data_IF_124990658021
#
_entry.id   IF_124990658021
#
_cell.length_a   1.000
_cell.length_b   1.000
_cell.length_c   1.000
_cell.angle_alpha   90.00
_cell.angle_beta   90.00
_cell.angle_gamma   90.00
#
_symmetry.space_group_name_H-M   'P 1'
#
loop_
_entity.id
_entity.type
_entity.pdbx_description
1 polymer ?
#
# COMPACT_ATOMS: atom_id res chain seq x y z
N UNK A 1 2.00 -2.37 10.75
CA UNK A 1 1.68 -2.38 9.48
C UNK A 1 0.03 -2.40 9.86
N UNK A 2 -1.05 -1.79 9.42
CA UNK A 2 -2.43 -1.76 9.58
C UNK A 2 -2.91 -3.18 8.72
N UNK A 3 -3.42 -3.83 9.07
CA UNK A 3 -3.94 -5.04 8.03
C UNK A 3 -5.16 -4.80 8.32
N UNK A 4 -5.81 -4.18 7.21
CA UNK A 4 -7.52 -3.82 6.60
C UNK A 4 -7.87 -5.17 5.25
N UNK A 5 -8.95 -5.34 5.73
CA UNK A 5 -9.53 -6.45 4.60
C UNK A 5 -10.05 -5.22 3.50
N UNK A 6 -10.12 -5.19 2.75
CA UNK A 6 -10.53 -4.86 1.34
C UNK A 6 -11.18 -5.92 0.45
N UNK A 7 -12.71 -5.69 -0.05
CA UNK A 7 -13.20 -6.43 -0.44
C UNK A 7 -13.75 -5.94 -1.63
N UNK A 8 -14.26 -6.33 -3.15
CA UNK A 8 -14.04 -6.44 -4.02
C UNK A 8 -15.71 -4.89 -4.56
N UNK A 9 -16.29 -4.58 -3.42
CA UNK A 9 -17.17 -4.17 -3.35
C UNK A 9 -16.29 -2.34 -2.98
N UNK A 10 -15.31 -2.12 -2.90
CA UNK A 10 -14.96 -1.23 -2.58
C UNK A 10 -14.83 -0.83 -1.23
N UNK A 11 -15.00 -1.63 -0.24
CA UNK A 11 -15.22 -1.25 1.07
C UNK A 11 -14.01 -1.92 1.80
N UNK A 12 -13.38 -0.95 2.71
CA UNK A 12 -12.91 -1.24 3.97
C UNK A 12 -12.83 -1.29 5.31
N UNK A 13 -12.74 -2.33 5.78
CA UNK A 13 -13.50 -2.75 7.03
C UNK A 13 -11.94 -2.20 8.19
N UNK A 14 -12.73 -1.56 8.98
CA UNK A 14 -12.10 -0.83 9.76
C UNK A 14 -11.03 -1.44 11.02
N UNK A 15 -9.93 -2.41 10.93
CA UNK A 15 -8.95 -2.92 10.95
C UNK A 15 -8.20 -2.03 12.11
N UNK A 16 -7.81 -0.54 11.36
CA UNK A 16 -7.13 0.18 12.24
C UNK A 16 -7.85 1.09 13.51
N UNK A 17 -9.12 1.41 13.31
CA UNK A 17 -10.07 1.51 14.27
C UNK A 17 -10.58 0.50 15.44
N UNK A 18 -11.59 0.35 15.14
CA UNK A 18 -12.19 -0.23 16.67
C UNK A 18 -12.68 -1.63 15.43
N UNK A 19 -13.25 -1.80 14.36
CA UNK A 19 -13.31 -2.83 13.44
C UNK A 19 -15.08 -3.00 13.27
N UNK A 20 -15.59 -2.40 14.09
CA UNK A 20 -17.06 -2.35 13.92
C UNK A 20 -17.51 -1.25 13.10
N UNK A 21 -17.15 -0.88 11.86
CA UNK A 21 -17.98 0.28 11.16
C UNK A 21 -17.60 -0.14 9.58
N UNK A 22 -18.55 -0.59 8.78
CA UNK A 22 -18.41 0.11 7.41
C UNK A 22 -18.21 1.26 7.11
N UNK A 23 -16.99 1.43 6.70
CA UNK A 23 -16.59 2.92 5.80
C UNK A 23 -16.15 2.58 4.45
N UNK A 24 -16.78 3.29 3.25
CA UNK A 24 -16.70 3.10 1.82
C UNK A 24 -15.56 4.70 1.73
N UNK A 25 -14.65 3.80 0.70
CA UNK A 25 -13.18 4.38 0.50
C UNK A 25 -13.76 4.31 -0.77
N UNK A 26 -12.73 5.36 -1.99
CA UNK A 26 -12.73 5.53 -3.52
C UNK A 26 -10.71 5.85 -3.27
N UNK A 27 -10.79 4.87 -4.66
CA UNK A 27 -9.41 5.34 -5.24
C UNK A 27 -9.62 6.24 -6.00
N UNK A 28 -8.41 7.29 -5.85
CA UNK A 28 -8.54 8.85 -6.46
C UNK A 28 -7.50 8.38 -7.18
N UNK A 29 -6.47 8.09 -6.93
CA UNK A 29 -4.97 8.22 -7.81
C UNK A 29 -4.31 6.91 -7.95
N UNK A 30 -4.48 6.22 -9.22
CA UNK A 30 -3.91 4.84 -9.47
C UNK A 30 -3.11 4.95 -10.65
N UNK A 31 -1.92 4.24 -9.92
CA UNK A 31 -0.30 3.90 -10.94
C UNK A 31 0.05 2.79 -11.11
N UNK A 32 0.70 2.57 -11.89
CA UNK A 32 1.61 1.07 -12.17
C UNK A 32 2.77 1.39 -12.08
N UNK A 33 3.56 0.61 -11.35
CA UNK A 33 5.31 0.64 -11.60
C UNK A 33 5.66 -0.79 -11.47
N UNK A 34 6.76 -0.51 -12.78
CA UNK A 34 7.97 -1.69 -12.79
C UNK A 34 9.18 -1.42 -12.65
N UNK A 35 9.64 -1.98 -11.26
CA UNK A 35 10.89 -2.23 -10.73
C UNK A 35 11.70 -3.26 -11.51
N UNK A 36 12.99 -2.42 -11.83
CA UNK A 36 13.75 -3.20 -12.53
C UNK A 36 15.27 -3.02 -11.06
N UNK A 37 16.08 -4.26 -11.58
CA UNK A 37 17.11 -3.90 -10.46
C UNK A 37 17.85 -2.35 -10.79
N UNK A 38 18.60 -2.21 -9.53
CA UNK A 38 18.96 -0.95 -9.13
C UNK A 38 17.78 0.27 -8.89
N UNK A 39 16.37 -0.01 -9.39
CA UNK A 39 15.18 1.12 -8.99
C UNK A 39 15.15 0.99 -7.34
N UNK A 40 14.83 2.15 -6.79
CA UNK A 40 14.17 2.15 -5.65
C UNK A 40 13.13 3.48 -5.42
N UNK A 41 12.75 3.80 -4.42
CA UNK A 41 11.77 4.72 -3.92
C UNK A 41 12.14 5.35 -1.99
N UNK A 42 12.45 6.93 -2.41
CA UNK A 42 12.66 7.33 -1.62
C UNK A 42 11.86 7.73 -0.61
N UNK A 43 12.18 7.56 1.21
CA UNK A 43 11.03 7.99 1.75
C UNK A 43 9.96 8.50 1.65
N UNK A 44 8.52 8.25 2.13
CA UNK A 44 7.59 9.41 1.19
C UNK A 44 6.24 8.74 1.91
N UNK A 45 5.29 9.48 2.19
CA UNK A 45 3.76 9.27 2.88
C UNK A 45 2.89 9.52 1.45
N UNK A 46 1.92 9.37 1.51
CA UNK A 46 0.76 9.83 0.75
C UNK A 46 -0.60 10.73 1.17
N UNK A 47 -0.15 11.79 2.38
CA UNK A 47 -1.21 12.47 3.00
C UNK A 47 -1.93 13.57 1.71
N UNK A 48 -2.84 13.84 2.05
CA UNK A 48 -3.59 13.85 2.52
C UNK A 48 -4.49 12.81 1.88
N UNK A 49 -4.31 11.55 1.55
CA UNK A 49 -4.97 10.69 1.48
C UNK A 49 -5.64 9.93 2.69
N UNK A 50 -6.62 9.28 3.19
CA UNK A 50 -7.05 8.19 4.05
C UNK A 50 -5.84 7.24 4.10
N UNK A 51 -5.78 5.97 3.51
CA UNK A 51 -5.11 4.87 3.26
C UNK A 51 -4.03 5.34 1.85
N UNK A 52 -3.07 4.59 1.91
CA UNK A 52 -2.55 3.85 0.96
C UNK A 52 -2.51 2.28 0.15
N UNK A 53 -2.85 2.06 -0.24
CA UNK A 53 -2.61 0.84 -0.96
C UNK A 53 -1.27 0.06 -2.35
N UNK A 54 -0.99 -0.93 -1.99
CA UNK A 54 0.16 -0.98 -3.12
C UNK A 54 -0.50 -2.58 -3.31
N UNK A 55 -0.88 -2.87 -4.94
CA UNK A 55 -1.01 -4.45 -4.95
C UNK A 55 -0.07 -5.04 -5.42
N UNK A 56 0.68 -6.08 -5.27
CA UNK A 56 1.61 -6.90 -6.14
C UNK A 56 1.30 -8.09 -7.50
N UNK A 57 1.52 -7.64 -8.17
CA UNK A 57 1.16 -8.20 -9.81
C UNK A 57 2.09 -9.13 -9.75
N UNK A 58 3.79 -8.86 -10.05
CA UNK A 58 5.07 -10.20 -9.80
C UNK A 58 6.05 -9.24 -8.71
N UNK A 59 6.82 -10.81 -8.01
CA UNK A 59 8.01 -10.65 -7.43
C UNK A 59 8.99 -11.53 -8.10
N UNK A 60 10.03 -10.59 -8.42
CA UNK A 60 10.85 -11.69 -8.33
C UNK A 60 11.93 -12.00 -7.46
N UNK A 61 12.05 -13.53 -7.54
CA UNK A 61 13.57 -13.45 -5.93
C UNK A 61 14.73 -12.64 -6.10
N UNK A 62 14.48 -11.94 -4.32
CA UNK A 62 15.76 -11.14 -4.21
C UNK A 62 15.22 -9.83 -4.19
N UNK A 63 13.80 -9.51 -4.62
CA UNK A 63 13.11 -8.36 -4.32
C UNK A 63 13.37 -7.55 -3.00
N UNK A 64 13.51 -6.39 -3.14
CA UNK A 64 13.55 -5.51 -1.77
C UNK A 64 12.42 -5.67 -1.17
N UNK A 65 12.54 -5.36 0.20
CA UNK A 65 11.28 -5.41 1.08
C UNK A 65 10.23 -3.75 0.56
N UNK A 66 9.72 -3.43 1.43
CA UNK A 66 9.03 -2.13 1.43
C UNK A 66 9.36 -1.72 2.97
N UNK A 67 9.77 -0.52 3.24
CA UNK A 67 10.13 0.05 4.73
C UNK A 67 9.54 1.03 5.01
N UNK A 68 8.92 0.42 6.37
CA UNK A 68 7.73 1.69 7.11
C UNK A 68 8.41 1.96 8.14
N UNK A 69 8.34 3.46 8.47
CA UNK A 69 8.88 4.25 9.51
C UNK A 69 10.38 3.96 9.56
N UNK A 70 11.16 3.72 8.27
CA UNK A 70 13.00 3.48 8.24
C UNK A 70 13.45 2.59 8.46
N UNK A 71 12.37 1.65 9.74
CA UNK A 71 12.87 0.23 10.23
C UNK A 71 11.93 -0.91 10.37
N UNK A 72 10.79 -0.91 9.49
CA UNK A 72 10.18 -1.88 9.79
C UNK A 72 9.76 -2.49 8.16
N UNK A 73 11.07 -3.32 7.68
CA UNK A 73 11.24 -4.26 6.66
C UNK A 73 9.89 -4.80 6.63
N UNK A 74 8.98 -5.46 5.32
CA UNK A 74 8.06 -6.25 5.01
C UNK A 74 8.51 -7.12 3.86
N UNK A 75 8.54 -7.90 3.37
CA UNK A 75 8.95 -9.08 2.83
C UNK A 75 7.68 -8.95 1.73
N UNK A 76 7.52 -8.72 0.54
CA UNK A 76 6.44 -8.70 -0.15
C UNK A 76 6.14 -9.91 -0.97
N UNK A 77 5.00 -10.48 -1.35
CA UNK A 77 4.85 -11.44 -2.22
C UNK A 77 4.12 -10.96 -3.29
N UNK A 78 3.35 -12.13 -4.33
CA UNK A 78 2.79 -11.43 -5.49
C UNK A 78 1.58 -12.07 -5.20
N UNK A 79 0.29 -11.52 -5.83
CA UNK A 79 -1.04 -11.90 -5.32
C UNK A 79 -1.32 -10.84 -3.84
N UNK A 80 -0.45 -10.09 -3.48
CA UNK A 80 -0.77 -9.14 -2.06
C UNK A 80 -0.91 -8.20 -2.36
N UNK A 81 -1.89 -7.85 -1.61
CA UNK A 81 -2.50 -6.31 -1.21
C UNK A 81 -2.33 -5.57 0.09
N UNK A 82 -1.36 -4.88 0.26
CA UNK A 82 -1.01 -4.00 1.47
C UNK A 82 -2.40 -3.05 1.32
N UNK A 83 -2.47 -2.59 2.79
CA UNK A 83 -3.33 -1.31 3.03
C UNK A 83 -2.59 -1.05 4.42
N UNK A 84 -2.17 0.62 4.50
CA UNK A 84 -2.11 0.92 5.31
C UNK A 84 -1.98 2.54 5.28
N UNK A 85 -1.92 3.22 6.82
CA UNK A 85 -2.06 4.62 7.10
C UNK A 85 -1.37 5.36 5.66
N UNK A 86 -2.26 6.45 5.32
CA UNK A 86 -1.33 7.05 4.37
C UNK A 86 -0.43 7.92 4.94
N UNK A 87 -0.21 8.36 6.18
CA UNK A 87 0.28 8.94 6.83
C UNK A 87 1.71 8.46 6.93
N UNK A 88 1.62 7.46 6.76
CA UNK A 88 2.76 5.95 7.49
C UNK A 88 3.76 6.41 6.22
N UNK A 89 5.39 6.68 6.68
CA UNK A 89 6.64 6.92 5.88
C UNK A 89 7.05 5.62 5.49
N UNK A 90 7.23 5.15 3.89
CA UNK A 90 7.35 3.93 3.51
C UNK A 90 8.74 4.38 2.21
N UNK A 91 9.55 3.07 2.04
CA UNK A 91 10.52 3.56 1.10
C UNK A 91 10.47 2.35 0.41
N UNK A 92 11.33 2.12 -0.62
CA UNK A 92 11.57 0.59 -1.06
C UNK A 92 13.38 0.88 -1.32
N UNK A 93 14.15 0.59 -0.63
CA UNK A 93 15.54 0.43 -1.04
C UNK A 93 15.62 -0.21 -2.66
N UNK A 94 17.17 0.15 -2.84
CA UNK A 94 17.74 -0.41 -4.04
C UNK A 94 17.63 -2.06 -3.85
N UNK A 95 16.66 -1.97 -4.89
CA UNK A 95 16.35 -3.20 -5.34
C UNK A 95 17.47 -4.05 -6.15
N UNK A 96 17.31 -5.54 -5.97
CA UNK A 96 18.73 -6.58 -6.60
C UNK A 96 17.59 -6.91 -7.57
N UNK A 97 16.25 -6.96 -7.81
CA UNK A 97 15.47 -8.17 -8.73
C UNK A 97 14.10 -7.10 -8.95
N UNK A 98 13.62 -7.37 -9.86
CA UNK A 98 12.56 -6.63 -10.27
C UNK A 98 11.17 -7.00 -9.51
N UNK A 99 10.01 -6.25 -9.52
CA UNK A 99 8.70 -6.25 -9.67
C UNK A 99 8.01 -5.36 -10.45
N UNK A 100 6.83 -5.96 -10.04
CA UNK A 100 5.39 -5.12 -11.09
C UNK A 100 4.12 -4.75 -9.88
N UNK A 101 4.26 -3.80 -9.73
CA UNK A 101 2.83 -3.32 -8.72
C UNK A 101 2.48 -2.33 -9.07
N UNK A 102 0.92 -2.07 -8.59
CA UNK A 102 0.27 -0.82 -8.68
C UNK A 102 -0.19 -0.24 -7.33
N UNK A 103 0.00 0.90 -7.35
CA UNK A 103 -0.66 1.90 -6.03
C UNK A 103 -1.67 2.86 -6.32
N UNK A 104 -2.57 2.88 -5.21
CA UNK A 104 -3.85 3.87 -5.14
C UNK A 104 -3.41 4.72 -3.77
N UNK A 105 -3.82 5.93 -3.83
CA UNK A 105 -4.96 6.55 -2.65
C UNK A 105 -6.38 6.14 -2.31
N UNK A 106 -6.14 6.00 -1.34
CA UNK A 106 -7.75 5.70 -1.06
C UNK A 106 -8.29 6.94 0.26
N UNK A 107 -9.39 7.28 -0.57
CA UNK A 107 -9.81 8.65 0.39
C UNK A 107 -11.54 8.04 0.84
N UNK A 108 -11.44 8.62 2.30
CA UNK A 108 -13.13 8.37 2.72
C UNK A 108 -14.03 9.00 1.81
N UNK A 109 -14.83 8.21 1.94
CA UNK A 109 -16.37 8.63 1.12
C UNK A 109 -16.91 9.71 1.89
N UNK A 110 -17.56 10.74 1.06
CA UNK A 110 -18.43 11.91 2.14
C UNK A 110 -19.81 11.30 2.17
N UNK A 111 -19.95 11.25 3.63
CA UNK A 111 -21.41 10.71 4.53
C UNK A 111 -21.04 9.60 4.50
N UNK A 112 -20.03 8.49 4.90
CA UNK A 112 -19.98 7.59 5.20
C UNK A 112 -19.48 7.47 6.90
N UNK A 113 -19.71 6.90 8.07
CA UNK A 113 -19.91 7.03 9.12
C UNK A 113 -20.28 6.16 9.62
#
# INVERSE_FOLDING_TARGET
IANLIYNAGGRVYGGLNDGTTDVEYFAKDIWGADYKQGDYVKPHCHFPADFAAVGYLKIDDGASPIIFDRNNPYYVSARQLLIFDAKMQHEVPVTSAGRRCFAMNLYKKAGTF
#
